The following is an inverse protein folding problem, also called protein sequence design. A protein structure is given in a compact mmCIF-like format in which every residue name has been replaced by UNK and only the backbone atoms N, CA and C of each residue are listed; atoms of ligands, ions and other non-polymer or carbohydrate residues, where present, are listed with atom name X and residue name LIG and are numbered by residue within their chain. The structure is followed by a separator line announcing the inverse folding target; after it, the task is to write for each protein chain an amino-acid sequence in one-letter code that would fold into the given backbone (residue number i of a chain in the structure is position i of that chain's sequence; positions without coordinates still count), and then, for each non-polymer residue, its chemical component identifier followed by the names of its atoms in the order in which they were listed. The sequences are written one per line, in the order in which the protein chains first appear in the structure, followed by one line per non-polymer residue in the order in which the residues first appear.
data_IF_070903398341
#
_entry.id   IF_070903398341
#
_cell.length_a   1.000
_cell.length_b   1.000
_cell.length_c   1.000
_cell.angle_alpha   90.00
_cell.angle_beta   90.00
_cell.angle_gamma   90.00
#
_symmetry.space_group_name_H-M   'P 1'
#
loop_
_entity.id
_entity.type
_entity.pdbx_description
1 polymer ?
#
# COMPACT_ATOMS: atom_id res chain seq x y z
N UNK A 1 10.33 -59.90 -9.30
CA UNK A 1 10.94 -61.41 -9.64
C UNK A 1 11.90 -61.86 -8.18
N UNK A 2 11.71 -62.98 -7.98
CA UNK A 2 11.75 -63.65 -6.64
C UNK A 2 13.58 -63.98 -6.72
N UNK A 3 14.14 -63.91 -6.02
CA UNK A 3 15.75 -64.14 -6.33
C UNK A 3 15.16 -65.47 -5.02
N UNK A 4 15.15 -66.78 -4.86
CA UNK A 4 15.48 -67.84 -4.24
C UNK A 4 17.00 -68.02 -3.89
N UNK A 5 17.22 -67.95 -2.48
CA UNK A 5 18.59 -68.08 -2.18
C UNK A 5 18.42 -69.66 -1.18
N UNK A 6 19.50 -70.28 -1.35
CA UNK A 6 19.98 -71.20 -0.31
C UNK A 6 20.86 -70.91 0.77
N UNK A 7 19.92 -71.52 2.06
CA UNK A 7 21.26 -71.10 2.96
C UNK A 7 21.97 -72.66 3.07
N UNK A 8 23.58 -72.60 2.89
CA UNK A 8 24.62 -73.56 3.29
C UNK A 8 25.13 -73.68 4.45
N UNK A 9 25.66 -74.65 5.01
CA UNK A 9 26.30 -74.62 6.40
C UNK A 9 28.12 -74.74 5.53
N UNK A 10 28.56 -73.97 5.83
CA UNK A 10 30.11 -74.24 5.81
C UNK A 10 30.82 -74.93 6.89
N UNK A 11 31.66 -76.02 6.81
CA UNK A 11 32.01 -76.76 8.16
C UNK A 11 33.75 -76.53 8.25
N UNK A 12 33.93 -75.52 6.86
CA UNK A 12 35.33 -74.83 6.61
C UNK A 12 35.75 -73.52 7.47
N UNK A 13 34.74 -72.76 7.47
CA UNK A 13 34.45 -71.58 8.36
C UNK A 13 33.58 -71.88 9.22
N UNK A 14 33.08 -72.31 9.61
CA UNK A 14 31.97 -72.86 10.89
C UNK A 14 30.92 -71.44 10.94
N UNK A 15 29.99 -71.21 9.85
CA UNK A 15 29.32 -69.83 9.36
C UNK A 15 28.24 -70.53 8.65
N UNK A 16 27.36 -70.15 8.29
CA UNK A 16 26.20 -70.48 7.56
C UNK A 16 26.33 -69.18 6.02
N UNK A 17 26.43 -69.58 4.77
CA UNK A 17 26.53 -68.66 3.85
C UNK A 17 25.45 -68.52 2.79
N UNK A 18 25.29 -67.35 2.26
CA UNK A 18 23.88 -67.56 1.44
C UNK A 18 24.60 -67.58 0.42
N UNK A 19 24.26 -68.49 -0.87
CA UNK A 19 24.47 -68.32 -2.01
C UNK A 19 23.68 -68.76 -2.92
N UNK A 20 23.34 -68.05 -4.66
CA UNK A 20 22.55 -67.86 -5.65
C UNK A 20 22.96 -69.74 -6.31
N UNK A 21 21.66 -70.27 -6.63
CA UNK A 21 21.37 -71.36 -7.11
C UNK A 21 22.52 -71.82 -7.88
N UNK A 22 22.82 -70.87 -9.23
CA UNK A 22 23.45 -71.32 -10.12
C UNK A 22 25.37 -70.87 -10.45
N UNK A 23 25.86 -70.58 -9.32
CA UNK A 23 27.34 -71.63 -9.06
C UNK A 23 28.07 -72.40 -9.05
N UNK A 24 28.49 -72.82 -10.21
CA UNK A 24 29.08 -73.92 -10.78
C UNK A 24 30.91 -73.96 -10.87
N UNK A 25 31.62 -74.80 -9.64
CA UNK A 25 32.27 -74.80 -9.28
C UNK A 25 33.64 -75.60 -10.16
N UNK A 26 35.45 -75.35 -10.45
CA UNK A 26 36.19 -75.96 -11.19
C UNK A 26 36.80 -76.63 -9.94
N UNK A 27 36.97 -77.66 -10.51
CA UNK A 27 38.36 -78.64 -9.23
C UNK A 27 39.55 -78.32 -9.93
N UNK A 28 40.66 -78.40 -8.83
CA UNK A 28 42.02 -79.10 -9.03
C UNK A 28 42.64 -80.12 -9.35
N UNK A 29 43.72 -79.90 -10.37
CA UNK A 29 44.64 -80.84 -10.80
C UNK A 29 45.90 -80.30 -10.12
N UNK A 30 46.88 -81.51 -9.58
CA UNK A 30 48.40 -81.56 -9.02
C UNK A 30 49.67 -81.81 -9.85
N UNK A 31 50.77 -81.45 -9.28
CA UNK A 31 51.40 -82.40 -9.73
C UNK A 31 52.59 -81.55 -9.65
N UNK A 32 54.10 -82.35 -8.82
CA UNK A 32 55.04 -82.54 -7.82
C UNK A 32 56.33 -82.44 -8.38
N UNK A 33 57.43 -81.83 -7.86
CA UNK A 33 59.36 -81.67 -7.71
C UNK A 33 59.79 -81.32 -8.83
N UNK A 34 60.96 -80.71 -8.73
CA UNK A 34 62.05 -80.87 -7.20
C UNK A 34 62.79 -79.70 -7.45
N UNK A 35 63.84 -79.80 -6.00
CA UNK A 35 64.99 -78.34 -5.84
C UNK A 35 66.06 -78.82 -7.06
N UNK A 36 67.21 -77.97 -7.44
CA UNK A 36 68.29 -78.29 -7.62
C UNK A 36 69.00 -76.97 -7.63
N UNK A 37 69.72 -76.78 -6.66
CA UNK A 37 70.87 -75.68 -6.56
C UNK A 37 72.23 -75.88 -7.18
N UNK A 38 72.35 -75.16 -8.60
CA UNK A 38 74.05 -75.21 -8.62
C UNK A 38 74.21 -74.31 -9.51
N UNK A 39 75.68 -72.96 -8.56
CA UNK A 39 76.17 -71.92 -8.86
C UNK A 39 76.86 -71.84 -10.41
N UNK A 40 77.09 -71.51 -11.25
CA UNK A 40 77.95 -70.86 -12.06
C UNK A 40 78.09 -69.65 -12.49
N UNK A 41 78.92 -68.81 -12.16
CA UNK A 41 79.56 -67.48 -12.53
C UNK A 41 80.39 -67.75 -13.62
N UNK A 42 80.12 -67.11 -14.84
CA UNK A 42 81.05 -66.97 -16.03
C UNK A 42 80.34 -65.73 -17.25
N UNK A 43 81.07 -64.30 -17.43
CA UNK A 43 81.46 -63.71 -18.14
C UNK A 43 80.05 -63.94 -19.80
N UNK A 44 79.97 -62.85 -19.88
CA UNK A 44 80.08 -61.77 -21.12
C UNK A 44 79.59 -62.83 -22.12
N UNK A 45 78.15 -62.72 -22.71
CA UNK A 45 77.41 -62.27 -24.00
C UNK A 45 75.86 -62.05 -24.01
N UNK A 46 75.84 -61.16 -24.73
CA UNK A 46 73.97 -60.50 -24.85
C UNK A 46 73.54 -61.99 -25.58
N UNK A 47 72.39 -62.12 -24.66
CA UNK A 47 71.68 -63.36 -25.57
C UNK A 47 70.04 -62.53 -24.66
N UNK A 48 69.15 -62.13 -25.06
CA UNK A 48 68.06 -61.99 -24.90
C UNK A 48 67.14 -63.33 -24.02
N UNK A 49 67.12 -62.93 -22.81
CA UNK A 49 66.36 -64.04 -22.21
C UNK A 49 65.13 -63.63 -22.33
N UNK A 50 63.90 -64.42 -22.90
CA UNK A 50 62.70 -64.29 -22.60
C UNK A 50 62.40 -65.17 -21.58
N UNK A 51 62.79 -64.04 -20.51
CA UNK A 51 62.57 -64.75 -18.96
C UNK A 51 61.20 -63.90 -18.99
N UNK A 52 60.24 -64.27 -18.02
CA UNK A 52 58.42 -64.03 -17.79
C UNK A 52 59.25 -62.99 -17.03
N UNK A 53 59.47 -61.15 -17.46
CA UNK A 53 59.76 -60.18 -16.55
C UNK A 53 58.32 -59.85 -15.94
N UNK A 54 58.64 -59.99 -14.49
CA UNK A 54 57.83 -59.52 -14.32
C UNK A 54 57.43 -58.18 -13.94
N UNK A 55 57.31 -57.90 -14.87
CA UNK A 55 56.86 -56.27 -15.22
C UNK A 55 56.03 -55.75 -14.18
N UNK A 56 56.79 -55.42 -13.14
CA UNK A 56 56.98 -54.34 -12.14
C UNK A 56 56.16 -52.76 -13.11
N UNK A 57 54.51 -53.13 -12.53
CA UNK A 57 53.80 -52.12 -13.95
C UNK A 57 54.37 -51.19 -14.37
N UNK A 58 54.96 -51.61 -15.63
CA UNK A 58 55.25 -50.42 -16.88
C UNK A 58 55.54 -48.70 -16.60
N UNK A 59 55.86 -48.76 -15.72
CA UNK A 59 56.62 -47.17 -15.56
C UNK A 59 57.98 -46.49 -16.57
N UNK A 60 57.00 -45.19 -17.21
CA UNK A 60 58.41 -44.81 -18.06
C UNK A 60 57.27 -43.64 -18.03
N UNK A 61 57.31 -43.17 -16.50
CA UNK A 61 57.36 -41.72 -15.81
C UNK A 61 58.92 -41.19 -16.04
N UNK A 62 58.77 -39.78 -16.74
CA UNK A 62 60.01 -39.23 -17.31
C UNK A 62 60.19 -37.66 -16.71
N UNK A 63 60.94 -37.07 -16.14
CA UNK A 63 61.47 -35.63 -16.32
C UNK A 63 61.35 -34.95 -17.63
N UNK A 64 60.48 -33.62 -17.49
CA UNK A 64 60.09 -32.82 -18.93
C UNK A 64 60.80 -31.81 -19.06
N UNK A 65 62.13 -31.32 -19.34
CA UNK A 65 62.73 -29.89 -19.31
C UNK A 65 62.10 -28.87 -20.58
N UNK A 66 61.75 -28.20 -19.82
CA UNK A 66 60.62 -27.29 -20.39
C UNK A 66 61.69 -26.17 -20.75
N UNK A 67 61.33 -25.25 -21.98
CA UNK A 67 62.34 -24.33 -22.21
C UNK A 67 62.44 -23.00 -20.97
N UNK A 68 63.57 -22.62 -20.56
CA UNK A 68 63.84 -21.73 -19.67
C UNK A 68 63.39 -22.21 -18.42
N UNK A 69 63.34 -23.25 -17.78
CA UNK A 69 63.61 -24.18 -16.77
C UNK A 69 65.15 -24.90 -16.55
N UNK A 70 65.53 -24.91 -15.09
CA UNK A 70 66.68 -25.74 -14.98
C UNK A 70 66.37 -26.45 -13.61
N UNK A 71 66.67 -27.05 -13.72
CA UNK A 71 66.80 -28.13 -12.52
C UNK A 71 66.90 -29.87 -12.71
N UNK A 72 67.10 -31.05 -11.73
CA UNK A 72 67.55 -32.57 -12.11
C UNK A 72 66.37 -33.42 -11.12
N UNK A 73 65.45 -32.60 -10.38
CA UNK A 73 64.69 -33.06 -8.90
C UNK A 73 63.18 -33.32 -9.81
N UNK A 74 62.45 -34.35 -10.11
CA UNK A 74 61.15 -34.61 -10.53
C UNK A 74 60.85 -36.08 -9.74
N UNK A 75 59.21 -35.76 -9.72
CA UNK A 75 58.61 -37.32 -9.68
C UNK A 75 57.77 -37.75 -10.75
N UNK A 76 58.11 -38.91 -11.43
CA UNK A 76 56.92 -39.07 -12.39
C UNK A 76 56.94 -40.76 -12.29
N UNK A 77 55.63 -41.19 -11.79
CA UNK A 77 54.98 -42.38 -11.56
C UNK A 77 54.17 -43.09 -12.40
N UNK A 78 54.18 -43.91 -12.93
CA UNK A 78 53.02 -44.58 -14.55
C UNK A 78 53.41 -44.84 -15.64
N UNK A 79 52.93 -45.23 -16.49
CA UNK A 79 53.13 -44.99 -17.39
C UNK A 79 52.68 -43.51 -18.63
N UNK A 80 53.89 -42.70 -18.95
CA UNK A 80 53.49 -42.00 -20.00
C UNK A 80 53.74 -40.52 -18.79
N UNK A 81 53.81 -41.07 -17.39
CA UNK A 81 53.81 -39.82 -16.69
C UNK A 81 55.06 -38.28 -16.95
N UNK A 82 54.77 -37.23 -16.60
CA UNK A 82 55.74 -36.49 -16.81
C UNK A 82 55.62 -35.51 -15.73
N UNK A 83 56.64 -35.56 -15.91
CA UNK A 83 56.75 -34.01 -14.03
C UNK A 83 58.42 -32.82 -14.93
N UNK A 84 57.83 -31.75 -14.63
CA UNK A 84 59.18 -30.77 -14.94
C UNK A 84 59.87 -30.71 -14.06
N UNK A 85 60.95 -31.04 -14.69
CA UNK A 85 62.60 -30.85 -14.59
C UNK A 85 62.99 -29.51 -13.39
N UNK A 86 62.29 -28.55 -13.45
CA UNK A 86 62.53 -27.58 -12.61
C UNK A 86 62.50 -27.72 -11.02
N UNK A 87 63.72 -27.72 -10.51
CA UNK A 87 63.82 -27.80 -9.05
C UNK A 87 64.62 -26.58 -8.46
N UNK A 88 64.13 -26.51 -7.00
CA UNK A 88 64.91 -25.51 -6.38
C UNK A 88 64.98 -25.61 -5.05
N UNK A 89 64.97 -24.54 -3.97
CA UNK A 89 64.79 -24.62 -3.07
C UNK A 89 63.35 -24.58 -2.42
N UNK A 90 62.40 -24.53 -3.18
CA UNK A 90 61.35 -24.20 -3.09
C UNK A 90 59.74 -25.70 -3.43
N UNK A 91 61.53 -26.75 -4.28
CA UNK A 91 60.50 -27.96 -4.70
C UNK A 91 60.61 -28.59 -5.60
N UNK A 92 59.75 -29.83 -6.03
CA UNK A 92 60.14 -30.25 -7.11
C UNK A 92 58.61 -30.59 -7.67
N UNK A 93 58.39 -31.01 -8.80
CA UNK A 93 56.96 -31.12 -10.02
C UNK A 93 56.92 -32.76 -9.93
N UNK A 94 55.98 -32.87 -9.22
CA UNK A 94 55.18 -34.51 -9.07
C UNK A 94 54.01 -35.09 -9.90
N UNK A 95 53.98 -35.87 -10.76
CA UNK A 95 52.90 -36.46 -11.74
C UNK A 95 53.30 -38.47 -11.32
N UNK A 96 51.72 -38.66 -10.70
CA UNK A 96 51.44 -40.20 -10.42
C UNK A 96 50.30 -40.15 -11.16
N UNK A 97 50.14 -41.29 -11.89
CA UNK A 97 49.36 -42.08 -12.57
C UNK A 97 49.43 -41.90 -14.32
N UNK A 98 48.58 -43.27 -14.72
CA UNK A 98 48.93 -43.07 -16.08
C UNK A 98 48.76 -41.81 -16.96
N UNK A 99 49.51 -41.21 -17.94
CA UNK A 99 49.03 -40.40 -18.70
C UNK A 99 49.30 -38.51 -17.60
N UNK A 100 49.79 -39.41 -16.52
CA UNK A 100 49.72 -37.55 -15.42
C UNK A 100 50.47 -36.82 -16.26
N UNK A 101 50.20 -35.47 -15.77
CA UNK A 101 51.43 -34.82 -16.23
C UNK A 101 51.37 -33.15 -15.19
N UNK A 102 52.68 -33.25 -14.93
CA UNK A 102 52.84 -31.92 -13.32
C UNK A 102 53.68 -31.02 -14.66
N UNK A 103 53.65 -30.08 -15.62
CA UNK A 103 54.25 -29.57 -16.14
C UNK A 103 54.64 -28.09 -15.50
N UNK A 104 53.46 -27.18 -14.94
CA UNK A 104 54.15 -26.06 -13.99
C UNK A 104 55.45 -26.28 -13.17
N UNK A 105 55.88 -25.50 -12.79
CA UNK A 105 57.31 -25.26 -12.00
C UNK A 105 56.66 -25.55 -10.24
N UNK A 106 57.14 -26.57 -9.50
CA UNK A 106 56.62 -26.95 -8.24
C UNK A 106 55.26 -27.50 -8.33
N UNK A 107 54.53 -27.79 -9.37
CA UNK A 107 53.02 -28.56 -9.90
C UNK A 107 53.03 -29.88 -9.48
N UNK A 108 52.10 -30.11 -9.19
CA UNK A 108 51.47 -31.36 -8.73
C UNK A 108 50.45 -32.32 -9.78
N UNK A 109 50.49 -33.11 -10.05
CA UNK A 109 49.19 -34.09 -10.69
C UNK A 109 49.24 -35.48 -10.29
N UNK A 110 48.13 -35.50 -10.00
CA UNK A 110 47.68 -37.35 -9.49
C UNK A 110 46.69 -37.54 -9.97
N UNK A 111 46.35 -38.93 -10.75
CA UNK A 111 45.48 -39.91 -11.07
C UNK A 111 45.78 -39.52 -12.54
N UNK A 112 44.96 -40.68 -13.00
CA UNK A 112 45.35 -41.08 -15.01
C UNK A 112 44.79 -39.86 -15.82
N UNK A 113 45.79 -39.28 -16.44
CA UNK A 113 45.15 -37.90 -17.22
C UNK A 113 45.08 -36.87 -16.44
N UNK A 114 45.14 -36.99 -15.34
CA UNK A 114 45.70 -35.20 -14.57
C UNK A 114 46.51 -34.62 -15.33
N UNK A 115 46.48 -33.48 -15.28
CA UNK A 115 47.60 -32.16 -15.80
C UNK A 115 46.89 -30.85 -14.83
N UNK A 116 48.29 -30.38 -14.56
CA UNK A 116 48.71 -29.47 -13.22
C UNK A 116 49.90 -28.58 -14.62
N UNK A 117 49.66 -27.62 -15.33
CA UNK A 117 50.30 -26.83 -15.61
C UNK A 117 50.65 -25.67 -15.73
N UNK A 118 49.71 -24.90 -14.69
CA UNK A 118 50.02 -23.78 -13.79
C UNK A 118 51.48 -23.97 -12.81
N UNK A 119 51.73 -22.94 -12.72
CA UNK A 119 52.97 -22.72 -11.45
C UNK A 119 52.72 -23.11 -10.11
N UNK A 120 52.73 -23.45 -9.55
CA UNK A 120 52.46 -24.08 -8.53
C UNK A 120 51.06 -24.65 -8.24
N UNK A 121 50.40 -25.37 -9.30
CA UNK A 121 49.46 -25.74 -9.27
C UNK A 121 49.36 -27.33 -8.65
N UNK A 122 47.52 -27.91 -8.23
CA UNK A 122 47.64 -29.05 -7.80
C UNK A 122 46.36 -29.45 -8.67
N UNK A 123 46.12 -30.79 -9.28
CA UNK A 123 45.73 -31.42 -10.21
C UNK A 123 45.24 -33.07 -9.81
N UNK A 124 44.43 -33.01 -9.06
CA UNK A 124 44.32 -34.59 -7.63
C UNK A 124 42.86 -35.25 -8.36
N UNK A 125 42.79 -36.02 -9.67
CA UNK A 125 41.75 -36.58 -9.96
C UNK A 125 41.66 -36.99 -11.36
N UNK A 126 41.27 -38.57 -11.79
CA UNK A 126 41.03 -39.06 -13.16
C UNK A 126 40.34 -37.71 -14.09
N UNK A 127 41.55 -37.16 -15.13
CA UNK A 127 41.48 -35.97 -16.34
C UNK A 127 41.13 -34.65 -15.18
N UNK A 128 41.72 -34.60 -14.39
CA UNK A 128 41.76 -32.97 -13.57
C UNK A 128 42.38 -32.28 -14.29
N UNK A 129 41.85 -30.49 -14.31
CA UNK A 129 42.80 -30.03 -14.99
C UNK A 129 43.13 -28.77 -13.95
N UNK A 130 44.48 -28.38 -13.78
CA UNK A 130 45.16 -27.32 -12.81
C UNK A 130 46.17 -26.65 -13.96
N UNK A 131 45.31 -25.53 -14.48
CA UNK A 131 45.81 -24.93 -15.99
C UNK A 131 46.41 -23.23 -15.28
N UNK A 132 45.73 -22.75 -14.51
CA UNK A 132 46.02 -21.45 -13.71
C UNK A 132 47.10 -21.47 -12.53
N UNK A 133 48.03 -20.25 -12.37
CA UNK A 133 48.94 -20.56 -11.36
C UNK A 133 48.43 -20.59 -10.43
N UNK A 134 49.14 -21.32 -9.43
CA UNK A 134 49.31 -21.88 -7.53
C UNK A 134 47.28 -22.41 -8.23
N UNK A 135 46.64 -22.60 -8.89
CA UNK A 135 45.33 -23.28 -8.88
C UNK A 135 45.31 -24.55 -8.47
N UNK A 136 43.93 -25.19 -7.73
CA UNK A 136 43.72 -26.36 -7.75
C UNK A 136 42.13 -27.04 -7.79
N UNK A 137 42.40 -27.92 -8.50
CA UNK A 137 41.64 -29.25 -9.33
C UNK A 137 41.64 -30.43 -8.90
N UNK A 138 40.54 -30.51 -7.90
CA UNK A 138 40.34 -31.78 -7.21
C UNK A 138 39.01 -32.68 -7.09
N UNK A 139 39.35 -33.86 -7.42
CA UNK A 139 37.90 -34.37 -8.60
C UNK A 139 37.85 -34.78 -9.78
N UNK A 140 37.43 -35.88 -9.94
CA UNK A 140 37.43 -36.03 -11.52
C UNK A 140 36.90 -35.56 -12.50
N UNK A 141 37.24 -34.67 -13.54
CA UNK A 141 37.55 -33.96 -14.35
C UNK A 141 36.61 -32.61 -14.23
N UNK A 142 37.65 -32.34 -13.29
CA UNK A 142 37.57 -31.07 -12.63
C UNK A 142 38.37 -30.02 -13.24
N UNK A 143 38.30 -28.58 -13.38
CA UNK A 143 39.05 -27.52 -13.95
C UNK A 143 39.27 -26.32 -13.19
N UNK A 144 40.81 -25.94 -12.71
CA UNK A 144 40.90 -24.88 -12.44
C UNK A 144 41.61 -24.03 -13.09
N UNK A 145 41.14 -23.33 -14.49
CA UNK A 145 42.10 -22.68 -14.90
C UNK A 145 42.46 -21.01 -14.83
N UNK A 146 41.87 -20.45 -14.08
CA UNK A 146 42.04 -19.19 -13.60
C UNK A 146 43.10 -19.10 -12.47
N UNK A 147 43.69 -18.16 -12.81
CA UNK A 147 45.40 -18.05 -11.31
C UNK A 147 44.70 -17.80 -10.36
N UNK A 148 45.00 -18.81 -8.91
CA UNK A 148 45.04 -18.72 -7.82
C UNK A 148 43.53 -19.60 -8.14
N UNK A 149 42.90 -20.09 -8.96
CA UNK A 149 41.60 -20.42 -8.63
C UNK A 149 41.54 -22.00 -7.68
N UNK A 150 40.43 -22.24 -7.42
CA UNK A 150 39.67 -23.49 -6.81
C UNK A 150 39.15 -24.33 -7.63
N UNK A 151 38.98 -25.33 -8.46
CA UNK A 151 38.08 -26.21 -8.82
C UNK A 151 37.65 -27.34 -7.80
N UNK A 152 36.47 -28.11 -6.94
CA UNK A 152 36.86 -29.27 -6.23
C UNK A 152 35.37 -29.61 -6.14
N UNK A 153 35.54 -30.61 -7.01
CA UNK A 153 34.05 -31.61 -7.07
C UNK A 153 34.30 -32.33 -8.69
N UNK A 154 33.40 -33.11 -8.90
CA UNK A 154 33.42 -33.65 -9.94
C UNK A 154 32.86 -32.67 -11.43
N UNK A 155 33.47 -32.62 -12.19
CA UNK A 155 33.25 -31.52 -12.86
C UNK A 155 32.83 -30.55 -12.21
N UNK A 156 33.37 -29.77 -11.41
CA UNK A 156 33.71 -28.32 -11.24
C UNK A 156 34.59 -27.71 -11.94
N UNK A 157 34.32 -26.23 -11.96
CA UNK A 157 34.95 -25.83 -12.91
C UNK A 157 35.07 -24.26 -12.69
N UNK A 158 36.20 -23.66 -12.29
CA UNK A 158 36.69 -22.85 -11.69
C UNK A 158 37.58 -21.58 -12.79
N UNK A 159 37.10 -20.98 -13.98
CA UNK A 159 37.70 -20.71 -14.89
C UNK A 159 37.97 -18.87 -14.65
N UNK A 160 37.25 -18.20 -14.05
CA UNK A 160 37.95 -17.09 -13.20
C UNK A 160 38.69 -16.88 -12.45
N UNK A 161 40.00 -15.42 -12.38
CA UNK A 161 40.91 -15.55 -12.06
C UNK A 161 41.07 -15.37 -10.18
N UNK A 162 41.09 -15.66 -8.93
CA UNK A 162 40.78 -16.00 -7.72
C UNK A 162 39.77 -16.65 -7.75
N UNK A 163 38.85 -17.61 -8.57
CA UNK A 163 37.72 -18.03 -8.22
C UNK A 163 37.13 -19.33 -7.63
N UNK A 164 36.27 -19.57 -7.05
CA UNK A 164 36.61 -20.59 -5.97
C UNK A 164 34.83 -21.66 -7.08
N UNK A 165 34.86 -22.83 -7.08
CA UNK A 165 33.77 -23.68 -7.38
C UNK A 165 33.83 -25.46 -6.95
N UNK A 166 33.10 -25.42 -5.98
CA UNK A 166 32.73 -26.37 -4.62
C UNK A 166 31.73 -26.74 -5.16
N UNK A 167 31.65 -28.29 -5.62
CA UNK A 167 30.35 -29.07 -5.73
C UNK A 167 30.68 -29.72 -6.86
N UNK A 168 29.44 -30.65 -7.71
CA UNK A 168 29.21 -31.45 -8.29
C UNK A 168 28.75 -30.49 -9.72
N UNK A 169 29.41 -30.44 -10.74
CA UNK A 169 29.30 -29.43 -11.83
C UNK A 169 28.90 -28.55 -11.42
N UNK A 170 29.89 -27.51 -10.31
CA UNK A 170 29.34 -26.02 -10.02
C UNK A 170 30.76 -25.04 -11.14
N UNK A 171 30.25 -24.07 -11.62
CA UNK A 171 31.31 -23.13 -12.24
C UNK A 171 31.14 -22.11 -11.49
N UNK A 172 32.04 -21.37 -11.54
CA UNK A 172 32.65 -19.84 -11.12
C UNK A 172 33.49 -19.32 -12.02
N UNK A 173 32.71 -18.74 -12.93
CA UNK A 173 33.60 -18.04 -14.58
C UNK A 173 34.19 -16.58 -14.13
N UNK A 174 33.40 -15.85 -13.28
CA UNK A 174 33.55 -14.32 -13.10
C UNK A 174 34.97 -14.34 -12.36
N UNK A 175 35.67 -13.46 -12.61
CA UNK A 175 37.14 -12.92 -11.55
C UNK A 175 36.17 -13.10 -10.16
N UNK A 176 37.38 -13.36 -9.10
CA UNK A 176 37.01 -13.61 -7.54
C UNK A 176 35.55 -14.29 -7.27
N UNK A 177 35.33 -14.84 -8.51
CA UNK A 177 33.46 -15.38 -7.72
C UNK A 177 33.42 -16.62 -7.24
N UNK A 178 32.37 -17.16 -6.53
CA UNK A 178 32.59 -18.20 -5.51
C UNK A 178 31.01 -18.78 -5.97
N UNK A 179 31.28 -20.05 -6.49
CA UNK A 179 29.79 -20.99 -6.23
C UNK A 179 30.16 -22.53 -5.48
N UNK A 180 29.50 -22.29 -4.80
CA UNK A 180 29.03 -23.72 -3.82
C UNK A 180 27.84 -23.91 -3.61
N UNK A 181 27.92 -25.02 -4.22
CA UNK A 181 26.53 -26.39 -4.51
C UNK A 181 26.78 -27.04 -5.53
N UNK A 182 25.90 -27.95 -5.58
CA UNK A 182 25.36 -28.93 -6.46
C UNK A 182 24.97 -27.42 -8.03
N UNK A 183 25.64 -27.89 -9.12
CA UNK A 183 25.44 -27.16 -10.46
C UNK A 183 24.98 -25.48 -9.38
N UNK A 184 25.83 -24.28 -9.15
CA UNK A 184 25.81 -23.88 -8.83
C UNK A 184 26.68 -22.94 -9.50
N UNK A 185 26.01 -21.85 -10.26
CA UNK A 185 27.02 -21.05 -11.39
C UNK A 185 27.44 -19.46 -10.59
N UNK A 186 28.48 -19.31 -10.68
CA UNK A 186 28.77 -17.78 -10.29
C UNK A 186 29.25 -17.01 -11.37
N UNK A 187 28.81 -15.99 -12.67
CA UNK A 187 29.09 -16.07 -13.32
C UNK A 187 29.71 -14.54 -13.81
N UNK A 188 29.41 -13.39 -12.59
CA UNK A 188 29.46 -12.26 -12.99
C UNK A 188 30.60 -12.08 -12.03
N UNK A 189 31.80 -11.19 -12.18
CA UNK A 189 33.02 -10.97 -11.16
C UNK A 189 32.55 -10.42 -10.11
N UNK A 190 33.19 -10.58 -9.15
CA UNK A 190 32.82 -10.26 -7.43
C UNK A 190 31.75 -11.45 -7.14
N UNK A 191 31.23 -12.26 -7.69
CA UNK A 191 29.60 -12.68 -7.26
C UNK A 191 30.06 -13.99 -6.71
N UNK A 192 28.54 -14.07 -5.72
CA UNK A 192 28.79 -15.43 -4.75
C UNK A 192 27.32 -16.49 -5.40
N UNK A 193 27.26 -17.19 -5.24
CA UNK A 193 26.40 -18.56 -5.91
C UNK A 193 26.11 -19.59 -4.43
N UNK A 194 25.63 -19.79 -3.66
CA UNK A 194 25.14 -20.25 -2.76
C UNK A 194 23.89 -20.93 -3.09
N UNK A 195 24.39 -22.95 -2.93
CA UNK A 195 22.66 -23.33 -3.01
C UNK A 195 23.07 -24.58 -4.16
N UNK A 196 22.18 -25.20 -4.16
CA UNK A 196 21.85 -26.32 -5.70
C UNK A 196 20.83 -25.33 -6.68
N UNK A 197 21.65 -25.41 -7.57
CA UNK A 197 21.61 -24.52 -8.74
C UNK A 197 20.96 -22.96 -8.50
N UNK A 198 21.92 -22.62 -7.61
CA UNK A 198 22.13 -21.06 -7.38
C UNK A 198 22.85 -20.59 -8.83
N UNK A 199 22.47 -19.37 -9.01
CA UNK A 199 22.70 -18.34 -9.92
C UNK A 199 23.49 -17.03 -10.36
N UNK A 200 24.70 -16.59 -9.68
CA UNK A 200 24.79 -14.84 -9.34
C UNK A 200 25.65 -14.64 -10.59
N UNK A 201 24.97 -13.69 -11.53
CA UNK A 201 25.11 -13.57 -13.06
C UNK A 201 25.69 -12.58 -13.34
N UNK A 202 25.03 -11.19 -12.26
CA UNK A 202 25.18 -9.81 -11.98
C UNK A 202 26.79 -9.71 -11.22
N UNK A 203 27.19 -8.61 -11.72
CA UNK A 203 28.52 -8.30 -11.09
C UNK A 203 28.10 -7.84 -9.54
N UNK A 204 29.24 -8.22 -8.44
CA UNK A 204 28.59 -8.24 -7.32
C UNK A 204 27.59 -8.65 -6.90
N UNK A 205 27.04 -9.56 -7.50
CA UNK A 205 25.77 -10.30 -6.58
C UNK A 205 25.98 -11.41 -5.76
N UNK A 206 25.03 -11.68 -5.11
CA UNK A 206 24.47 -13.00 -4.49
C UNK A 206 23.65 -13.75 -4.61
N UNK A 207 23.31 -14.81 -4.99
CA UNK A 207 22.34 -15.66 -5.18
C UNK A 207 22.29 -16.68 -3.69
N UNK A 208 21.27 -16.68 -2.92
CA UNK A 208 21.39 -17.32 -1.44
C UNK A 208 20.05 -18.21 -1.84
N UNK A 209 20.37 -19.47 -1.59
CA UNK A 209 19.29 -20.97 -1.61
C UNK A 209 19.24 -21.45 -3.31
N UNK A 210 18.84 -22.60 -2.97
CA UNK A 210 18.80 -23.91 -3.97
C UNK A 210 18.02 -22.82 -5.07
N UNK A 211 18.52 -22.66 -6.40
CA UNK A 211 17.89 -22.11 -6.89
C UNK A 211 17.62 -20.59 -7.65
N UNK A 212 18.10 -19.51 -6.41
CA UNK A 212 18.01 -18.37 -5.95
C UNK A 212 18.64 -18.15 -7.38
N UNK A 213 18.06 -16.78 -8.71
CA UNK A 213 18.94 -16.21 -9.62
C UNK A 213 19.07 -14.71 -8.99
N UNK A 214 20.26 -14.85 -9.07
CA UNK A 214 20.87 -13.23 -9.13
C UNK A 214 20.95 -12.08 -9.90
N UNK A 215 20.45 -11.99 -11.09
CA UNK A 215 20.68 -11.10 -12.25
C UNK A 215 21.08 -9.71 -12.15
N UNK A 216 20.87 -9.27 -11.49
CA UNK A 216 21.14 -7.89 -11.17
C UNK A 216 22.85 -7.76 -10.86
N UNK A 217 23.31 -6.45 -10.97
CA UNK A 217 24.44 -6.08 -10.60
C UNK A 217 23.99 -5.37 -9.27
N UNK A 218 25.06 -5.41 -8.49
CA UNK A 218 24.93 -5.36 -6.34
C UNK A 218 24.00 -5.46 -5.97
N UNK A 219 23.46 -7.04 -6.06
CA UNK A 219 22.13 -7.49 -5.75
C UNK A 219 22.00 -8.55 -4.76
N UNK A 220 21.33 -8.93 -3.73
CA UNK A 220 21.25 -10.08 -3.08
C UNK A 220 19.66 -10.93 -3.62
N UNK A 221 20.26 -11.85 -3.84
CA UNK A 221 18.58 -12.43 -4.43
C UNK A 221 18.60 -13.84 -3.11
N UNK A 222 17.22 -13.74 -2.51
CA UNK A 222 17.12 -15.43 -1.72
C UNK A 222 15.76 -15.70 -2.51
N UNK A 223 15.48 -15.75 -3.92
CA UNK A 223 15.43 -16.50 -4.83
C UNK A 223 15.20 -16.12 -6.12
N UNK A 224 13.96 -16.33 -6.81
CA UNK A 224 13.47 -16.07 -8.19
C UNK A 224 12.29 -15.82 -9.03
N UNK A 225 11.96 -15.43 -10.20
CA UNK A 225 10.92 -14.95 -10.39
C UNK A 225 9.32 -15.73 -10.37
N UNK A 226 9.65 -17.41 -9.83
CA UNK A 226 8.74 -17.92 -9.65
C UNK A 226 8.58 -18.50 -8.20
N UNK A 227 9.71 -17.89 -7.36
CA UNK A 227 10.13 -19.48 -6.02
C UNK A 227 10.68 -17.75 -5.45
N UNK A 228 9.38 -17.04 -4.35
CA UNK A 228 9.96 -16.05 -3.50
C UNK A 228 10.25 -16.82 -2.16
N UNK A 229 11.25 -16.55 -1.23
CA UNK A 229 11.12 -16.81 -0.05
C UNK A 229 11.13 -15.32 0.81
N UNK A 230 10.70 -15.94 1.93
CA UNK A 230 10.22 -14.99 3.51
C UNK A 230 11.82 -15.04 3.88
N UNK A 231 11.91 -13.58 3.89
CA UNK A 231 13.06 -13.62 5.44
C UNK A 231 12.81 -13.34 6.75
N UNK A 232 13.35 -14.40 7.17
CA UNK A 232 12.66 -14.12 9.05
C UNK A 232 13.42 -13.95 10.44
N UNK A 233 13.32 -13.65 11.47
CA UNK A 233 13.90 -13.16 12.14
C UNK A 233 15.29 -12.01 11.79
N UNK A 234 13.76 -10.97 11.33
CA UNK A 234 14.69 -9.60 10.74
C UNK A 234 14.60 -8.40 12.09
N UNK A 235 15.26 -7.89 13.06
CA UNK A 235 15.10 -7.03 13.70
C UNK A 235 14.45 -5.73 13.34
N UNK A 236 13.62 -4.89 13.79
CA UNK A 236 13.05 -3.86 13.41
C UNK A 236 14.26 -3.03 13.32
N UNK A 237 14.17 -2.30 11.74
CA UNK A 237 15.08 -1.89 10.93
C UNK A 237 14.74 -0.22 12.19
N UNK A 238 15.93 0.75 11.97
CA UNK A 238 15.61 2.27 12.40
C UNK A 238 14.87 2.88 11.48
N UNK A 239 14.19 3.75 11.78
CA UNK A 239 13.12 4.79 10.69
C UNK A 239 13.35 6.23 10.68
N UNK A 240 14.74 6.30 9.90
CA UNK A 240 15.03 7.77 9.79
C UNK A 240 15.51 8.01 8.71
N UNK A 241 15.44 9.42 8.48
CA UNK A 241 15.87 9.68 6.71
C UNK A 241 17.31 9.60 6.57
N UNK A 242 17.77 8.63 7.17
CA UNK A 242 19.42 8.08 6.77
C UNK A 242 19.49 6.14 6.44
N UNK A 243 18.40 6.26 7.06
CA UNK A 243 18.67 4.18 7.22
C UNK A 243 18.52 3.44 5.96
N UNK A 244 19.34 2.43 5.95
CA UNK A 244 19.39 1.45 4.99
C UNK A 244 18.89 0.44 5.83
N UNK A 245 18.47 -0.01 6.83
CA UNK A 245 17.31 -1.20 7.25
C UNK A 245 16.69 -1.59 6.57
N UNK A 246 16.34 -2.78 6.63
CA UNK A 246 15.16 -3.88 6.28
C UNK A 246 14.37 -3.47 7.54
N UNK A 247 12.95 -2.47 6.69
CA UNK A 247 11.74 -2.60 7.49
C UNK A 247 10.87 -4.20 7.54
N UNK A 248 10.30 -4.22 8.78
CA UNK A 248 10.08 -5.49 9.28
C UNK A 248 8.07 -5.24 9.07
N UNK A 249 7.54 -6.05 8.67
CA UNK A 249 5.81 -5.91 8.71
C UNK A 249 5.37 -5.40 10.18
N UNK A 250 5.80 -5.38 11.37
CA UNK A 250 5.51 -4.76 12.21
C UNK A 250 5.41 -3.78 12.98
N UNK A 251 6.32 -2.87 12.03
CA UNK A 251 6.79 -1.57 11.89
C UNK A 251 5.96 -0.88 10.54
N UNK A 252 5.42 -1.31 9.41
CA UNK A 252 4.23 -1.16 8.87
C UNK A 252 2.88 -1.25 9.38
N UNK A 253 2.93 -2.19 10.15
CA UNK A 253 1.55 -2.26 10.96
C UNK A 253 1.36 -1.17 11.96
N UNK A 254 2.24 -0.80 12.76
CA UNK A 254 2.78 0.21 13.80
C UNK A 254 2.52 1.87 12.89
N UNK A 255 2.78 1.83 11.59
CA UNK A 255 2.74 3.36 11.02
C UNK A 255 0.87 3.49 10.75
N UNK A 256 0.15 1.61 9.67
CA UNK A 256 -0.77 1.68 9.18
C UNK A 256 -2.04 2.08 10.62
N UNK A 257 -1.46 1.38 11.83
CA UNK A 257 -2.42 1.70 12.91
C UNK A 257 -2.54 3.41 13.72
N UNK A 258 -1.39 3.89 13.60
CA UNK A 258 -1.34 5.30 13.69
C UNK A 258 -2.00 6.09 12.76
N UNK A 259 -1.68 5.90 11.64
CA UNK A 259 -2.84 6.33 10.49
C UNK A 259 -4.23 6.34 11.05
N UNK A 260 -4.67 5.01 11.26
CA UNK A 260 -6.26 4.69 11.77
C UNK A 260 -6.80 5.04 13.32
N UNK A 261 -5.71 5.55 13.98
CA UNK A 261 -5.80 6.48 15.30
C UNK A 261 -6.22 7.82 14.85
N UNK A 262 -5.30 8.49 13.83
CA UNK A 262 -5.57 9.84 13.06
C UNK A 262 -6.63 9.85 12.64
N UNK A 263 -7.30 9.01 12.05
CA UNK A 263 -8.60 9.27 11.18
C UNK A 263 -10.05 9.05 12.24
N UNK A 264 -9.66 8.43 13.49
CA UNK A 264 -10.93 7.93 13.86
C UNK A 264 -11.90 7.19 13.20
N UNK A 265 -13.33 7.15 13.66
CA UNK A 265 -14.72 6.89 13.46
C UNK A 265 -14.31 5.41 13.43
N UNK A 266 -13.67 4.72 13.82
CA UNK A 266 -13.83 3.50 14.21
C UNK A 266 -12.58 2.69 13.13
N UNK A 267 -11.97 3.77 12.57
CA UNK A 267 -10.82 2.77 11.72
C UNK A 267 -9.85 2.44 12.27
N UNK A 268 -9.58 0.82 11.49
CA UNK A 268 -8.64 -0.02 11.99
C UNK A 268 -7.66 -0.73 10.99
N UNK A 269 -6.55 -1.45 11.64
CA UNK A 269 -5.80 -2.07 10.32
C UNK A 269 -6.27 -3.75 10.46
N UNK A 270 -6.38 -4.07 9.30
CA UNK A 270 -6.54 -5.51 8.42
C UNK A 270 -5.36 -6.38 8.91
N UNK A 271 -6.26 -7.05 9.03
CA UNK A 271 -4.70 -8.61 8.73
C UNK A 271 -3.55 -8.77 7.45
N UNK A 272 -3.94 -8.02 6.61
CA UNK A 272 -3.16 -7.12 5.50
C UNK A 272 -1.79 -6.16 5.17
N UNK A 273 -2.34 -5.37 7.03
CA UNK A 273 -1.94 -4.20 6.77
C UNK A 273 -2.46 -3.00 6.46
N UNK A 274 -3.95 -3.22 5.36
CA UNK A 274 -4.26 -2.07 5.24
C UNK A 274 -5.46 -1.39 6.11
N UNK A 275 -5.75 0.01 6.13
CA UNK A 275 -6.63 0.80 7.25
C UNK A 275 -7.93 0.31 6.46
N UNK A 276 -9.20 0.08 7.48
CA UNK A 276 -10.46 -0.31 7.26
C UNK A 276 -10.57 1.34 7.45
N UNK A 277 -12.05 1.58 6.28
CA UNK A 277 -12.26 2.82 6.23
C UNK A 277 -13.14 2.76 7.68
N UNK A 278 -12.61 4.30 8.21
CA UNK A 278 -13.71 5.13 8.95
C UNK A 278 -15.18 5.52 9.13
N UNK A 279 -16.18 5.27 9.74
CA UNK A 279 -17.31 5.50 9.41
C UNK A 279 -17.64 6.79 10.38
N UNK A 280 -18.02 7.76 9.95
CA UNK A 280 -18.26 9.14 10.26
C UNK A 280 -19.47 9.70 10.15
N UNK A 281 -20.01 9.83 11.00
CA UNK A 281 -21.94 10.38 11.46
C UNK A 281 -21.88 11.68 11.48
N UNK A 282 -22.12 11.87 10.32
CA UNK A 282 -23.08 13.42 10.01
C UNK A 282 -24.81 13.30 9.59
N UNK A 283 -25.06 14.26 10.91
CA UNK A 283 -26.74 14.25 10.34
C UNK A 283 -26.91 12.86 10.37
N UNK A 284 -28.13 12.32 9.38
CA UNK A 284 -28.47 11.27 9.37
C UNK A 284 -27.71 10.49 8.77
N UNK A 285 -26.83 11.15 8.18
CA UNK A 285 -25.42 9.97 6.93
C UNK A 285 -24.48 9.27 7.69
N UNK A 286 -23.37 8.32 7.00
CA UNK A 286 -23.10 7.56 7.80
C UNK A 286 -21.70 7.57 6.19
N UNK A 287 -20.59 8.17 6.24
CA UNK A 287 -19.59 8.32 5.64
C UNK A 287 -18.18 7.99 5.88
N UNK A 288 -17.95 6.94 4.69
CA UNK A 288 -17.09 6.23 4.86
C UNK A 288 -15.20 6.82 4.35
N UNK A 289 -15.18 8.10 4.48
CA UNK A 289 -14.00 9.03 3.81
C UNK A 289 -14.17 10.44 4.51
N UNK A 290 -13.38 11.09 4.99
CA UNK A 290 -12.79 12.31 5.27
C UNK A 290 -13.70 13.30 4.31
N UNK A 291 -13.38 13.23 2.95
CA UNK A 291 -13.70 14.34 1.92
C UNK A 291 -15.30 14.27 2.12
N UNK A 292 -16.06 13.12 2.45
CA UNK A 292 -17.71 13.24 2.05
C UNK A 292 -18.48 13.70 3.26
N UNK A 293 -17.86 13.27 4.04
CA UNK A 293 -17.97 13.92 5.67
C UNK A 293 -18.06 15.70 5.78
N UNK A 294 -16.74 16.05 5.05
CA UNK A 294 -16.99 17.43 4.84
C UNK A 294 -17.73 18.16 4.48
N UNK A 295 -17.66 17.51 2.80
CA UNK A 295 -18.74 17.83 1.71
C UNK A 295 -20.54 17.75 2.91
N UNK A 296 -20.74 16.66 3.25
CA UNK A 296 -21.83 16.78 4.29
C UNK A 296 -22.16 17.50 5.24
N UNK A 297 -21.15 18.28 6.35
CA UNK A 297 -20.92 19.18 7.08
C UNK A 297 -21.52 20.45 6.44
N UNK A 298 -20.78 20.50 5.22
CA UNK A 298 -20.76 21.75 4.48
C UNK A 298 -22.37 21.94 3.93
N UNK A 299 -23.41 20.95 3.35
CA UNK A 299 -24.18 20.76 2.87
C UNK A 299 -24.89 21.34 4.14
N UNK A 300 -24.93 21.25 5.19
CA UNK A 300 -26.03 20.80 6.11
C UNK A 300 -26.14 22.27 6.84
N UNK A 301 -24.67 23.44 6.68
CA UNK A 301 -24.37 24.27 7.07
C UNK A 301 -25.35 25.10 6.03
N UNK A 302 -25.07 25.30 4.82
CA UNK A 302 -25.39 25.87 3.63
C UNK A 302 -27.50 25.53 3.45
N UNK A 303 -27.77 24.44 4.37
CA UNK A 303 -29.59 24.68 4.55
C UNK A 303 -29.62 25.35 5.61
N UNK A 304 -28.74 25.17 6.47
CA UNK A 304 -29.26 25.73 7.76
C UNK A 304 -29.29 27.78 7.35
N UNK A 305 -28.26 28.47 6.61
CA UNK A 305 -28.22 29.57 5.85
C UNK A 305 -29.60 29.93 5.31
N UNK A 306 -29.49 28.68 4.51
CA UNK A 306 -30.92 29.17 3.50
C UNK A 306 -32.09 29.19 4.56
N UNK A 307 -32.58 28.66 5.68
CA UNK A 307 -33.42 28.44 6.31
C UNK A 307 -33.50 30.29 7.59
N UNK A 308 -32.17 30.50 7.50
CA UNK A 308 -32.35 31.06 8.51
C UNK A 308 -32.23 32.66 7.23
N UNK A 309 -32.09 32.87 6.02
CA UNK A 309 -32.35 33.87 5.01
C UNK A 309 -34.10 33.66 5.03
N UNK A 310 -34.37 32.61 4.88
CA UNK A 310 -35.80 32.65 4.58
C UNK A 310 -36.77 33.30 6.03
N UNK A 311 -36.56 33.69 6.91
CA UNK A 311 -36.64 34.10 8.55
C UNK A 311 -36.51 35.04 8.11
N UNK A 312 -35.56 35.95 7.67
CA UNK A 312 -34.96 37.34 7.48
C UNK A 312 -35.91 37.79 6.33
N UNK A 313 -36.17 37.26 5.25
CA UNK A 313 -37.33 37.52 4.44
C UNK A 313 -38.64 37.48 5.23
N UNK A 314 -38.95 36.46 5.69
CA UNK A 314 -40.72 36.50 5.74
C UNK A 314 -41.08 36.85 7.37
N UNK A 315 -39.81 37.41 8.43
CA UNK A 315 -40.04 37.79 9.63
C UNK A 315 -40.62 38.99 9.33
N UNK A 316 -41.46 39.56 10.62
CA UNK A 316 -41.86 41.31 11.10
C UNK A 316 -40.96 41.61 11.55
N UNK A 317 -39.94 42.31 11.20
CA UNK A 317 -38.57 43.06 11.29
C UNK A 317 -38.50 44.07 12.11
N UNK A 318 -37.52 44.51 13.20
CA UNK A 318 -37.21 46.07 13.58
C UNK A 318 -36.46 46.42 12.33
N UNK A 319 -37.19 47.45 12.26
CA UNK A 319 -36.56 48.64 11.06
C UNK A 319 -35.47 49.37 12.06
N UNK A 320 -34.37 49.89 12.59
CA UNK A 320 -33.77 50.99 12.95
C UNK A 320 -33.97 52.23 12.42
N UNK A 321 -33.92 52.21 11.05
CA UNK A 321 -34.17 53.56 10.41
C UNK A 321 -35.58 54.57 10.53
N UNK A 322 -36.34 53.74 10.93
CA UNK A 322 -38.00 53.94 11.25
C UNK A 322 -38.39 54.14 12.65
N UNK A 323 -37.73 53.49 13.56
CA UNK A 323 -37.27 52.87 15.04
C UNK A 323 -38.61 52.13 15.07
N UNK A 324 -39.14 51.55 14.64
CA UNK A 324 -40.47 50.47 14.66
C UNK A 324 -39.97 49.08 14.01
N UNK A 325 -41.41 48.36 14.11
CA UNK A 325 -41.61 47.22 13.36
C UNK A 325 -42.21 47.80 12.10
N UNK A 326 -41.69 46.96 11.06
CA UNK A 326 -42.01 47.55 9.43
C UNK A 326 -42.80 45.94 9.32
N UNK A 327 -44.66 46.27 8.49
CA UNK A 327 -44.81 45.65 7.77
C UNK A 327 -44.98 45.66 6.40
N UNK A 328 -43.51 46.39 5.92
CA UNK A 328 -43.26 45.89 4.61
C UNK A 328 -42.51 44.75 3.99
N UNK A 329 -43.09 44.02 3.00
CA UNK A 329 -42.51 42.61 2.26
C UNK A 329 -42.33 42.89 1.20
N UNK A 330 -40.89 42.59 0.63
CA UNK A 330 -41.10 42.70 -0.86
C UNK A 330 -41.14 44.38 -1.35
N UNK A 331 -40.77 45.20 -0.03
CA UNK A 331 -41.22 46.74 -0.55
C UNK A 331 -42.24 47.40 -0.59
N UNK A 332 -43.30 46.65 0.05
CA UNK A 332 -44.35 47.32 -0.11
C UNK A 332 -45.29 46.86 1.69
N UNK A 333 -45.83 47.68 1.77
CA UNK A 333 -46.78 47.95 3.16
C UNK A 333 -47.86 46.51 3.18
N UNK A 334 -47.48 45.72 3.73
CA UNK A 334 -47.94 44.69 3.93
C UNK A 334 -49.46 44.50 4.94
N UNK A 335 -50.91 43.92 4.89
CA UNK A 335 -52.02 43.46 5.73
C UNK A 335 -51.11 42.73 6.98
N UNK A 336 -51.51 42.97 8.44
CA UNK A 336 -51.07 41.82 9.65
C UNK A 336 -52.71 41.65 9.49
N UNK A 337 -53.14 40.44 9.06
CA UNK A 337 -54.40 39.49 9.23
C UNK A 337 -53.97 38.79 10.51
N UNK A 338 -55.47 37.90 10.64
CA UNK A 338 -55.55 37.05 11.69
C UNK A 338 -55.69 37.83 13.16
N UNK A 339 -55.84 38.85 13.26
CA UNK A 339 -55.67 39.98 14.38
C UNK A 339 -56.63 39.81 14.92
N UNK A 340 -56.68 39.18 16.59
CA UNK A 340 -57.43 38.99 17.60
C UNK A 340 -58.05 40.66 17.62
N UNK A 341 -59.23 40.53 17.80
CA UNK A 341 -59.64 42.19 17.88
C UNK A 341 -59.41 42.62 19.59
N UNK A 342 -58.58 43.72 19.64
CA UNK A 342 -57.60 44.31 20.89
C UNK A 342 -58.81 45.16 22.14
N UNK A 343 -58.49 45.14 22.98
CA UNK A 343 -58.61 45.53 24.05
C UNK A 343 -59.02 47.31 23.83
N UNK A 344 -60.68 48.11 23.96
CA UNK A 344 -60.80 49.08 23.87
C UNK A 344 -60.98 50.03 25.14
N UNK A 345 -59.55 50.15 25.95
CA UNK A 345 -59.75 51.20 27.08
C UNK A 345 -58.47 52.23 26.96
N UNK A 346 -58.22 52.98 28.15
CA UNK A 346 -57.99 54.79 27.92
C UNK A 346 -55.79 54.35 27.86
N UNK A 347 -55.72 52.98 28.19
CA UNK A 347 -54.46 52.95 28.53
C UNK A 347 -53.78 51.77 27.65
N UNK A 348 -54.96 50.94 26.79
CA UNK A 348 -54.63 49.75 25.66
C UNK A 348 -53.35 50.42 24.66
N UNK A 349 -52.07 49.14 25.15
CA UNK A 349 -51.46 49.32 23.62
C UNK A 349 -51.89 47.90 23.12
N UNK A 350 -53.05 47.47 22.68
CA UNK A 350 -53.47 46.32 22.06
C UNK A 350 -53.69 47.41 20.71
N UNK A 351 -52.96 46.67 19.40
CA UNK A 351 -53.45 46.95 18.18
C UNK A 351 -54.87 46.40 17.78
N UNK A 352 -55.88 47.62 17.43
CA UNK A 352 -56.99 47.04 16.84
C UNK A 352 -57.66 46.79 15.42
N UNK A 353 -58.26 45.79 15.01
CA UNK A 353 -58.36 45.08 13.70
C UNK A 353 -59.80 46.30 12.85
N UNK A 354 -60.21 45.34 11.75
CA UNK A 354 -61.16 46.10 11.09
C UNK A 354 -62.40 46.11 11.13
N UNK A 355 -62.87 45.07 12.04
CA UNK A 355 -64.60 44.94 12.57
C UNK A 355 -64.35 45.85 13.33
N UNK A 356 -63.36 46.32 14.68
CA UNK A 356 -63.51 47.59 15.68
C UNK A 356 -63.87 48.76 14.84
N UNK A 357 -63.15 48.78 14.31
CA UNK A 357 -63.28 50.23 13.32
C UNK A 357 -64.14 50.55 12.26
N UNK A 358 -64.72 49.26 11.90
CA UNK A 358 -65.87 49.06 11.17
C UNK A 358 -67.35 49.50 12.06
N UNK A 359 -67.45 48.65 13.78
CA UNK A 359 -68.71 48.78 14.60
C UNK A 359 -68.57 50.56 14.92
N UNK A 360 -67.30 51.71 14.89
CA UNK A 360 -67.27 52.59 15.00
C UNK A 360 -67.80 53.75 14.21
N UNK A 361 -67.45 52.96 12.46
CA UNK A 361 -68.17 53.54 12.01
C UNK A 361 -69.61 53.72 11.40
N UNK A 362 -69.86 52.86 11.57
CA UNK A 362 -71.95 52.36 11.43
C UNK A 362 -72.33 53.17 12.77
N UNK A 363 -71.50 53.23 13.85
CA UNK A 363 -72.30 54.58 14.45
C UNK A 363 -72.15 56.06 14.51
N UNK A 364 -71.11 56.17 14.11
CA UNK A 364 -70.73 57.87 13.04
C UNK A 364 -71.59 57.90 11.94
N UNK A 365 -72.05 56.92 11.03
CA UNK A 365 -73.45 56.52 9.85
C UNK A 365 -74.66 56.83 10.92
N UNK A 366 -75.09 56.51 11.78
CA UNK A 366 -76.10 56.43 12.43
C UNK A 366 -76.40 57.77 13.22
N UNK A 367 -75.60 58.93 13.75
CA UNK A 367 -75.16 59.27 14.37
C UNK A 367 -75.57 60.93 13.13
N UNK A 368 -75.07 60.67 12.25
CA UNK A 368 -75.06 61.61 10.69
C UNK A 368 -76.62 61.80 10.51
N UNK A 369 -77.35 60.49 10.48
CA UNK A 369 -78.86 60.70 10.40
C UNK A 369 -79.57 61.01 11.22
N UNK A 370 -79.14 60.70 12.24
CA UNK A 370 -80.29 61.49 13.89
C UNK A 370 -79.49 62.94 13.64
N UNK A 371 -78.79 63.33 12.95
CA UNK A 371 -78.59 64.87 13.22
C UNK A 371 -79.45 65.45 12.10
N UNK A 372 -79.18 64.51 10.42
CA UNK A 372 -80.40 65.16 9.31
C UNK A 372 -81.78 65.00 9.98
N UNK A 373 -82.15 64.17 10.86
CA UNK A 373 -83.56 64.03 11.09
C UNK A 373 -84.09 65.36 12.17
N UNK A 374 -82.81 65.89 13.05
CA UNK A 374 -83.16 66.44 13.99
C UNK A 374 -83.26 68.09 13.31
N UNK A 375 -82.05 68.61 12.28
CA UNK A 375 -82.36 69.51 11.25
C UNK A 375 -83.56 69.22 10.59
N UNK A 376 -84.34 68.49 9.61
CA UNK A 376 -85.50 68.28 9.98
C UNK A 376 -86.35 69.07 10.80
N UNK A 377 -86.75 68.24 11.97
CA UNK A 377 -87.53 68.90 12.81
C UNK A 377 -87.03 70.43 13.41
N UNK A 378 -86.43 70.16 13.02
CA UNK A 378 -85.79 72.25 13.57
C UNK A 378 -86.65 73.22 12.35
N UNK A 379 -86.51 72.85 11.49
CA UNK A 379 -86.87 73.15 10.17
C UNK A 379 -88.23 73.65 10.19
N UNK A 380 -88.95 72.11 10.44
CA UNK A 380 -90.10 72.47 10.51
C UNK A 380 -90.56 73.15 11.91
N UNK A 381 -89.96 73.46 13.21
CA UNK A 381 -90.47 74.46 14.22
C UNK A 381 -90.20 75.69 13.85
N UNK A 382 -89.11 76.35 12.85
CA UNK A 382 -89.17 77.33 12.76
C UNK A 382 -90.23 77.68 11.56
N UNK A 383 -90.49 77.10 10.73
CA UNK A 383 -91.53 77.01 9.72
C UNK A 383 -92.95 77.78 10.74
N UNK A 384 -93.36 76.62 11.98
CA UNK A 384 -94.35 76.79 12.40
C UNK A 384 -93.91 78.23 13.71
N UNK A 385 -92.91 78.27 14.32
CA UNK A 385 -93.15 79.73 14.86
C UNK A 385 -93.23 80.97 13.78
N UNK A 386 -92.61 80.62 12.47
CA UNK A 386 -93.32 81.35 11.39
C UNK A 386 -94.55 81.81 11.34
N UNK A 387 -95.39 80.97 11.31
CA UNK A 387 -96.58 80.61 10.66
C UNK A 387 -97.72 81.40 12.32
N UNK A 388 -97.46 80.57 13.30
CA UNK A 388 -97.70 81.72 14.39
C UNK A 388 -97.43 82.96 14.85
N UNK A 389 -95.69 83.72 14.30
CA UNK A 389 -95.90 84.66 14.12
C UNK A 389 -96.84 85.51 13.60
N UNK A 390 -97.10 85.38 12.17
CA UNK A 390 -97.93 85.48 11.46
C UNK A 390 -99.43 85.58 11.38
N UNK A 391 -100.10 84.72 12.10
CA UNK A 391 -100.86 84.10 13.16
C UNK A 391 -101.35 85.32 14.12
N UNK A 392 -100.35 85.65 14.85
CA UNK A 392 -100.13 86.87 15.75
C UNK A 392 -100.16 88.28 15.49
N UNK A 393 -99.58 88.23 14.00
CA UNK A 393 -99.74 89.99 13.39
C UNK A 393 -101.11 90.06 13.15
N UNK A 394 -101.57 88.81 12.17
CA UNK A 394 -102.93 89.06 12.05
C UNK A 394 -103.85 89.70 13.12
N UNK A 395 -103.80 88.61 13.79
CA UNK A 395 -104.64 88.89 15.13
C UNK A 395 -104.47 90.40 16.20
N UNK A 396 -103.19 90.95 15.95
CA UNK A 396 -103.02 92.49 16.08
C UNK A 396 -103.80 93.38 15.03
N UNK A 397 -103.43 93.00 13.81
CA UNK A 397 -104.44 94.01 12.79
C UNK A 397 -105.90 93.95 13.28
N UNK A 398 -106.26 92.73 13.45
CA UNK A 398 -108.08 92.35 13.73
C UNK A 398 -108.22 92.97 14.75
N UNK A 399 -107.24 93.43 16.50
CA UNK A 399 -107.44 94.14 17.27
C UNK A 399 -107.42 95.81 16.61
N UNK A 400 -106.79 95.44 15.96
CA UNK A 400 -106.78 97.43 15.85
C UNK A 400 -107.75 97.60 14.90
N UNK A 401 -108.01 97.38 13.88
CA UNK A 401 -109.08 97.52 13.50
C UNK A 401 -110.93 97.33 14.15
N UNK A 402 -110.61 96.59 14.88
CA UNK A 402 -111.41 96.08 16.05
C UNK A 402 -111.48 97.30 16.83
N UNK A 403 -110.70 97.78 17.64
CA UNK A 403 -110.35 99.22 18.36
C UNK A 403 -110.93 100.30 17.23
N UNK A 404 -110.63 100.72 16.08
CA UNK A 404 -110.88 101.54 15.28
C UNK A 404 -112.78 101.61 15.13
N UNK A 405 -113.67 99.87 14.85
CA UNK A 405 -114.80 100.24 14.96
C UNK A 405 -115.33 100.58 16.24
N UNK A 406 -115.17 99.95 17.45
CA UNK A 406 -115.30 100.55 18.52
C UNK A 406 -115.52 102.17 18.85
N UNK A 407 -114.02 102.52 18.73
CA UNK A 407 -113.66 103.86 18.50
C UNK A 407 -115.14 105.11 17.80
N UNK A 408 -115.08 104.09 16.00
CA UNK A 408 -116.33 104.91 15.89
C UNK A 408 -117.85 104.74 15.93
N UNK A 409 -117.73 103.32 16.77
CA UNK A 409 -119.26 102.77 17.35
C UNK A 409 -119.62 104.13 18.78
N UNK A 410 -118.63 104.33 19.18
CA UNK A 410 -118.48 105.29 20.50
C UNK A 410 -118.58 106.47 19.84
N UNK A 411 -118.38 107.02 19.09
CA UNK A 411 -118.38 108.22 18.52
C UNK A 411 -120.02 108.46 17.64
N UNK A 412 -120.40 107.36 16.83
CA UNK A 412 -121.59 107.36 16.71
C UNK A 412 -122.89 107.25 17.41
N UNK A 413 -122.78 106.50 18.90
CA UNK A 413 -123.24 106.89 19.80
C UNK A 413 -123.42 108.10 20.29
N UNK A 414 -122.39 109.08 20.84
CA UNK A 414 -121.92 109.91 21.28
C UNK A 414 -123.12 111.14 20.57
N UNK A 415 -122.57 111.04 19.08
CA UNK A 415 -123.95 111.19 18.47
C UNK A 415 -124.88 111.59 17.90
N UNK A 416 -125.59 109.94 18.11
CA UNK A 416 -126.58 109.28 18.87
C UNK A 416 -127.75 109.97 20.23
N UNK A 417 -126.76 110.36 21.45
CA UNK A 417 -127.12 110.85 22.29
C UNK A 417 -127.31 112.11 22.01
N UNK A 418 -126.47 113.06 21.71
CA UNK A 418 -126.32 114.09 21.09
C UNK A 418 -127.84 114.59 20.60
N UNK A 419 -128.30 113.28 19.81
CA UNK A 419 -129.50 113.96 18.60
C UNK A 419 -130.52 113.62 19.39
N UNK A 420 -130.68 112.63 20.49
CA UNK A 420 -131.80 112.25 21.37
C UNK A 420 -132.07 113.54 22.18
N UNK A 421 -130.91 114.18 22.92
CA UNK A 421 -131.22 115.27 23.79
C UNK A 421 -131.67 116.40 23.06
N UNK A 422 -131.65 116.38 21.70
CA UNK A 422 -132.27 117.84 21.12
C UNK A 422 -133.54 117.34 20.55
N UNK A 423 -134.11 116.50 20.92
CA UNK A 423 -135.19 115.85 20.50
C UNK A 423 -136.37 116.03 21.93
N UNK A 424 -135.87 116.44 23.18
CA UNK A 424 -136.65 116.74 24.30
C UNK A 424 -136.59 118.59 24.73
#
# INVERSE_FOLDING_TARGET
MNRIFKVLWNAATGTFIVTSETAKSRGKKSGRRKLAVSALVGLSSIMVSADALANAGNDTGSGVTVSGTTGSGWIAIGTDATANTYTNVDGASAAMGYHASAMGKWSTAIGSYSQSTGDSSLALGVKSVSAGDRAIAMGASSSASGSYSMAMGVYANSSGAKSVALGYRSVASGATSSALGYQATASGDDSAAFGNGAKAVGTNSVALGSGSIAQEDNSVAVGNSTTQRQITYVAKGDINSTSTDAVTGAQIYSLSQSVADRLGGGASVNSDGTVNAPLYEVGTGIYNNVGSALSALNTSITNTEASVAGLAEDALLWDDSTSAFSASHTGNASKITNLAAGTLAADSTDAVNGSQLFATNENVSQNTTDIAANTTSINQNTADITANTDSINQNTTDIAANTTSINQNTTDIATNTTSINNLS
#
